data_IF_900563806944
#
_entry.id   IF_900563806944
#
_cell.length_a   1.000
_cell.length_b   1.000
_cell.length_c   1.000
_cell.angle_alpha   90.00
_cell.angle_beta   90.00
_cell.angle_gamma   90.00
#
_symmetry.space_group_name_H-M   'P 1'
#
loop_
_entity.id
_entity.type
_entity.pdbx_description
1 polymer ?
#
# COMPACT_ATOMS: atom_id res chain seq x y z
N UNK A 1 10.69 40.67 -20.77
CA UNK A 1 9.76 39.95 -20.27
C UNK A 1 9.22 38.71 -20.78
N UNK A 2 9.52 37.60 -20.19
CA UNK A 2 9.48 36.04 -20.43
C UNK A 2 9.49 35.80 -19.05
N UNK A 3 8.00 35.33 -18.66
CA UNK A 3 7.55 34.77 -17.44
C UNK A 3 8.45 33.60 -17.50
N UNK A 4 8.82 33.19 -16.51
CA UNK A 4 9.28 32.13 -15.73
C UNK A 4 8.15 31.27 -15.51
N UNK A 5 7.54 30.81 -16.02
CA UNK A 5 6.14 29.61 -16.13
C UNK A 5 6.74 28.75 -14.94
N UNK A 6 6.38 29.09 -13.54
CA UNK A 6 6.63 28.65 -12.32
C UNK A 6 6.48 27.11 -12.61
N UNK A 7 7.23 26.18 -12.87
CA UNK A 7 7.11 24.80 -13.22
C UNK A 7 6.64 24.49 -11.48
N UNK A 8 5.16 24.11 -10.88
CA UNK A 8 5.02 23.36 -10.25
C UNK A 8 5.18 22.24 -9.70
N UNK A 9 6.72 21.95 -8.93
CA UNK A 9 6.93 20.64 -8.61
C UNK A 9 5.98 19.95 -7.71
N UNK A 10 5.62 18.72 -7.73
CA UNK A 10 4.98 18.66 -6.43
C UNK A 10 6.06 18.11 -4.95
N UNK A 11 5.82 18.27 -3.89
CA UNK A 11 6.51 17.96 -2.92
C UNK A 11 6.95 16.38 -3.06
N UNK A 12 8.47 16.56 -2.09
CA UNK A 12 9.55 15.29 -2.58
C UNK A 12 8.76 14.35 -2.22
N UNK A 13 9.85 13.01 -2.93
CA UNK A 13 9.28 11.69 -3.04
C UNK A 13 8.73 10.79 -1.38
N UNK A 14 7.33 10.37 -1.93
CA UNK A 14 6.73 9.56 -1.06
C UNK A 14 7.65 8.09 -1.12
N UNK A 15 7.87 7.60 0.11
CA UNK A 15 8.51 6.67 0.49
C UNK A 15 7.56 5.65 1.08
N UNK A 16 6.03 5.62 1.41
CA UNK A 16 5.46 5.08 1.93
C UNK A 16 4.84 5.07 3.72
N UNK A 17 5.78 6.17 3.97
CA UNK A 17 5.04 6.40 5.68
C UNK A 17 4.22 7.66 5.52
N UNK A 18 3.70 8.10 4.65
CA UNK A 18 3.09 9.70 4.51
C UNK A 18 1.81 9.10 4.18
N UNK A 19 0.48 9.93 4.52
CA UNK A 19 -0.62 9.95 3.71
C UNK A 19 -0.26 10.30 2.22
N UNK A 20 -0.71 9.00 1.56
CA UNK A 20 -0.44 9.31 0.19
C UNK A 20 -2.06 9.68 -0.53
N UNK A 21 -2.88 9.61 0.02
CA UNK A 21 -4.20 10.37 -0.58
C UNK A 21 -3.93 11.86 -0.21
N UNK A 22 -3.62 12.34 0.90
CA UNK A 22 -3.29 13.75 0.60
C UNK A 22 -2.24 14.26 -0.27
N UNK A 23 -1.06 13.50 -0.40
CA UNK A 23 -0.07 13.76 -1.61
C UNK A 23 -0.34 13.40 -3.02
N UNK A 24 -1.37 12.43 -3.18
CA UNK A 24 -1.50 11.93 -4.78
C UNK A 24 -2.90 13.78 -5.12
N UNK A 25 -3.14 14.15 -3.40
CA UNK A 25 -4.27 15.20 -4.42
C UNK A 25 -2.85 16.62 -5.08
N UNK A 26 -2.24 16.48 -4.15
CA UNK A 26 -1.20 17.72 -4.62
C UNK A 26 -0.44 17.29 -5.78
N UNK A 27 0.06 16.25 -5.85
CA UNK A 27 0.73 16.04 -7.53
C UNK A 27 -0.67 15.54 -8.55
N UNK A 28 -2.06 15.91 -8.59
CA UNK A 28 -2.86 15.88 -9.47
C UNK A 28 -3.29 17.50 -9.49
N UNK A 29 -3.23 18.09 -8.56
CA UNK A 29 -3.38 19.82 -8.91
C UNK A 29 -2.29 20.28 -9.61
N UNK A 30 -1.13 19.56 -9.60
CA UNK A 30 0.24 19.88 -10.55
C UNK A 30 0.51 19.78 -11.23
N UNK A 31 -0.41 18.16 -11.68
CA UNK A 31 -0.27 17.51 -12.97
C UNK A 31 -1.39 18.50 -13.84
N UNK A 32 -2.62 18.65 -13.56
CA UNK A 32 -3.74 19.71 -14.24
C UNK A 32 -3.12 21.28 -14.50
N UNK A 33 -2.33 21.75 -13.35
CA UNK A 33 -1.85 22.86 -13.72
C UNK A 33 -0.67 22.78 -14.47
N UNK A 34 0.28 21.78 -14.75
CA UNK A 34 0.94 22.19 -16.05
C UNK A 34 0.65 21.26 -17.22
N UNK A 35 -1.03 20.89 -17.52
CA UNK A 35 -1.59 20.35 -18.51
C UNK A 35 -1.13 18.50 -18.56
N UNK A 36 -0.41 17.93 -18.19
CA UNK A 36 0.10 17.10 -18.01
C UNK A 36 -0.77 16.04 -18.67
N UNK A 37 -0.18 15.06 -19.93
CA UNK A 37 -1.21 14.04 -20.27
C UNK A 37 -1.30 12.80 -19.60
N UNK A 38 -2.24 11.64 -19.78
CA UNK A 38 -2.34 10.89 -18.99
C UNK A 38 -1.02 10.28 -18.99
N UNK A 39 -0.16 9.70 -20.37
CA UNK A 39 1.25 9.09 -20.47
C UNK A 39 1.95 9.82 -19.69
N UNK A 40 1.92 11.13 -19.24
CA UNK A 40 3.19 11.96 -18.74
C UNK A 40 2.44 11.35 -17.33
N UNK A 41 1.79 11.46 -16.86
CA UNK A 41 0.87 11.12 -15.07
C UNK A 41 1.53 9.53 -15.25
N UNK A 42 1.36 8.47 -15.92
CA UNK A 42 1.48 7.29 -16.01
C UNK A 42 3.32 7.35 -15.65
N UNK A 43 3.88 7.52 -16.34
CA UNK A 43 5.37 7.88 -16.11
C UNK A 43 5.76 8.47 -15.11
N UNK A 44 5.49 9.94 -14.44
CA UNK A 44 6.04 10.43 -13.83
C UNK A 44 5.68 10.00 -12.11
N UNK A 45 4.41 9.87 -11.71
CA UNK A 45 3.55 9.26 -10.65
C UNK A 45 5.00 8.22 -9.83
N UNK A 46 5.75 7.53 -10.89
CA UNK A 46 7.15 6.45 -10.23
C UNK A 46 8.15 7.30 -9.78
N UNK A 47 8.46 8.50 -10.55
CA UNK A 47 9.94 9.45 -10.59
C UNK A 47 9.50 10.17 -9.13
N UNK A 48 8.40 10.43 -8.78
CA UNK A 48 8.35 11.05 -7.02
C UNK A 48 7.91 10.00 -6.31
N UNK A 49 7.97 8.75 -6.26
CA UNK A 49 8.15 7.60 -5.42
C UNK A 49 9.83 6.82 -5.30
N UNK A 50 10.09 6.75 -4.11
CA UNK A 50 10.71 5.90 -2.96
C UNK A 50 10.47 4.56 -2.58
N UNK A 51 11.85 3.80 -2.33
CA UNK A 51 11.35 3.03 -1.73
C UNK A 51 10.47 1.79 -2.13
N UNK A 52 9.98 1.27 -1.18
CA UNK A 52 9.15 -0.02 -1.54
C UNK A 52 7.32 0.79 -2.29
N UNK A 53 7.26 2.14 -2.50
CA UNK A 53 6.24 3.23 -3.00
C UNK A 53 6.49 2.72 -4.55
N UNK A 54 8.44 2.91 -4.83
CA UNK A 54 8.82 3.05 -5.77
C UNK A 54 8.25 1.78 -6.72
N UNK A 55 8.95 0.57 -6.46
CA UNK A 55 8.53 -0.72 -6.57
C UNK A 55 7.21 -1.26 -6.46
N UNK A 56 6.65 -1.07 -5.75
CA UNK A 56 4.44 -0.99 -6.07
C UNK A 56 4.31 -0.21 -7.54
N UNK A 57 4.73 0.48 -7.46
CA UNK A 57 4.32 1.76 -8.19
C UNK A 57 4.69 1.32 -10.20
N UNK A 58 6.21 0.70 -10.33
CA UNK A 58 6.41 -0.38 -10.90
C UNK A 58 5.71 -0.91 -11.30
N UNK A 59 5.69 -2.45 -10.38
CA UNK A 59 5.40 -3.43 -10.53
C UNK A 59 3.99 -3.42 -11.37
N UNK A 60 3.22 -2.15 -10.87
CA UNK A 60 1.68 -1.98 -10.94
C UNK A 60 1.46 -1.63 -12.95
N UNK A 61 2.84 -0.61 -13.12
CA UNK A 61 2.60 -0.49 -14.44
C UNK A 61 3.37 -1.85 -15.62
N UNK A 62 4.12 -2.68 -14.61
CA UNK A 62 4.40 -3.96 -15.29
C UNK A 62 3.21 -5.02 -15.92
N UNK A 63 2.36 -4.86 -14.46
CA UNK A 63 1.37 -5.67 -14.51
C UNK A 63 0.09 -5.06 -16.01
N UNK A 64 0.32 -4.21 -16.48
CA UNK A 64 -0.36 -3.16 -17.23
C UNK A 64 0.33 -2.81 -18.97
N UNK A 65 1.19 -3.90 -19.18
CA UNK A 65 2.41 -3.45 -20.54
C UNK A 65 1.50 -3.24 -21.76
N UNK A 66 0.61 -4.62 -21.76
CA UNK A 66 -0.14 -4.97 -22.70
C UNK A 66 -1.86 -3.81 -23.09
N UNK A 67 -1.16 -2.96 -21.88
CA UNK A 67 -2.75 -1.95 -22.24
C UNK A 67 -2.28 -0.15 -22.97
N UNK A 68 -2.55 -0.04 -24.09
CA UNK A 68 -2.72 0.46 -25.05
C UNK A 68 -3.07 2.19 -24.24
N UNK A 69 -4.68 2.00 -23.29
CA UNK A 69 -5.05 2.92 -22.23
C UNK A 69 -4.27 3.52 -21.26
N UNK A 70 -3.27 5.03 -21.59
CA UNK A 70 -2.92 5.52 -20.29
C UNK A 70 -3.39 5.89 -19.45
N UNK A 71 -4.86 6.19 -18.99
CA UNK A 71 -5.58 6.57 -18.54
C UNK A 71 -6.23 5.33 -17.65
N UNK A 72 -6.24 4.48 -18.07
CA UNK A 72 -6.40 3.27 -17.08
C UNK A 72 -5.24 2.67 -16.78
N UNK A 73 -3.86 2.40 -17.52
CA UNK A 73 -2.73 2.23 -16.31
C UNK A 73 -2.40 3.40 -15.53
N UNK A 74 -2.70 4.41 -15.77
CA UNK A 74 -2.50 5.40 -14.13
C UNK A 74 -3.64 5.04 -12.84
N UNK A 75 -4.61 4.92 -13.61
CA UNK A 75 -5.71 4.91 -12.24
C UNK A 75 -5.19 3.16 -11.76
N UNK A 76 -4.69 2.50 -12.35
CA UNK A 76 -4.10 1.20 -12.06
C UNK A 76 -3.15 1.26 -10.85
N UNK A 77 -2.00 2.28 -11.41
CA UNK A 77 -1.16 2.55 -10.29
C UNK A 77 -1.58 3.01 -9.22
N UNK A 78 -2.69 3.83 -9.51
CA UNK A 78 -2.84 4.99 -8.63
C UNK A 78 -3.61 4.16 -7.45
N UNK A 79 -4.42 3.25 -7.53
CA UNK A 79 -5.03 2.23 -7.02
C UNK A 79 -4.11 1.24 -6.28
N UNK A 80 -3.16 0.91 -7.00
CA UNK A 80 -2.42 -0.45 -6.41
C UNK A 80 -1.21 0.70 -5.02
N UNK A 81 -1.09 1.82 -5.32
CA UNK A 81 -0.08 2.46 -4.56
C UNK A 81 -1.60 3.12 -3.33
N UNK A 82 -2.45 3.51 -3.69
CA UNK A 82 -4.04 3.62 -2.13
C UNK A 82 -4.06 2.69 -1.57
N UNK A 83 -3.92 1.33 -2.25
CA UNK A 83 -4.32 -0.08 -1.58
C UNK A 83 -3.11 -0.44 -0.42
N UNK A 84 -1.66 -0.24 -0.79
CA UNK A 84 -0.89 -0.19 -0.23
C UNK A 84 -0.35 0.66 0.92
N UNK A 85 -0.77 1.90 0.75
CA UNK A 85 -0.41 2.94 1.69
C UNK A 85 -1.75 4.10 2.26
N UNK A 86 -2.74 3.15 1.78
CA UNK A 86 -4.02 3.76 2.97
C UNK A 86 -3.70 3.48 4.39
N UNK A 87 -4.29 4.67 4.69
CA UNK A 87 -4.19 4.50 6.40
C UNK A 87 -4.85 3.10 7.00
N UNK A 88 -6.13 2.39 6.45
CA UNK A 88 -6.97 1.19 6.42
C UNK A 88 -5.86 -0.13 6.27
N UNK A 89 -4.48 0.41 6.01
CA UNK A 89 -3.25 -0.68 5.45
C UNK A 89 -2.30 -0.68 6.76
N UNK A 90 -2.27 0.51 6.80
CA UNK A 90 -1.39 0.91 8.08
C UNK A 90 -1.87 0.14 9.23
N UNK A 91 -3.22 0.57 9.33
CA UNK A 91 -3.44 -0.24 10.85
C UNK A 91 -3.75 -1.84 11.01
N UNK A 92 -4.32 -2.19 9.52
CA UNK A 92 -4.01 -3.64 9.35
C UNK A 92 -3.10 -4.19 9.83
N UNK A 93 -1.64 -3.94 9.53
CA UNK A 93 -0.49 -4.17 10.06
C UNK A 93 -0.32 -3.75 10.75
N UNK A 94 -0.62 -2.76 12.17
CA UNK A 94 -0.11 -2.20 13.42
C UNK A 94 -1.19 -3.63 14.05
N UNK A 95 -2.14 -3.35 13.49
CA UNK A 95 -3.10 -4.81 14.47
C UNK A 95 -2.50 -6.19 14.39
N UNK A 96 -2.20 -6.56 13.18
CA UNK A 96 -1.97 -7.94 12.62
C UNK A 96 -0.22 -8.17 13.73
N UNK A 97 0.39 -7.07 14.17
CA UNK A 97 1.75 -7.50 14.69
C UNK A 97 2.00 -6.78 15.59
N UNK A 98 0.83 -6.19 16.66
CA UNK A 98 0.68 -5.62 17.90
C UNK A 98 -0.18 -6.41 18.57
N UNK A 99 -1.15 -6.92 18.15
CA UNK A 99 -2.57 -7.35 18.84
C UNK A 99 -1.61 -8.79 19.77
N UNK A 100 -2.24 -8.54 21.20
CA UNK A 100 -2.24 -9.05 22.24
C UNK A 100 -2.68 -10.20 22.82
N UNK A 101 -2.78 -11.69 23.00
CA UNK A 101 -4.33 -12.68 23.62
C UNK A 101 -4.66 -11.66 24.73
N UNK A 102 -6.17 -11.71 24.94
CA UNK A 102 -6.92 -11.26 25.86
C UNK A 102 -7.43 -12.60 26.23
N UNK A 103 -7.98 -12.43 27.54
CA UNK A 103 -8.77 -13.67 28.28
C UNK A 103 -10.25 -14.09 27.88
N UNK A 104 -10.48 -13.42 26.90
CA UNK A 104 -12.53 -13.79 26.50
C UNK A 104 -11.79 -14.06 24.88
N UNK A 105 -10.43 -13.91 24.17
CA UNK A 105 -9.86 -14.45 23.16
C UNK A 105 -10.34 -16.10 22.57
N UNK A 106 -10.74 -16.18 21.36
CA UNK A 106 -10.43 -17.87 21.02
C UNK A 106 -9.73 -18.16 20.09
N UNK A 107 -8.98 -19.26 20.06
CA UNK A 107 -7.91 -19.33 18.39
C UNK A 107 -8.97 -18.87 17.72
N UNK A 108 -9.69 -19.72 17.46
CA UNK A 108 -10.83 -19.65 16.01
C UNK A 108 -11.10 -18.07 15.96
N UNK A 109 -11.66 -17.44 16.69
CA UNK A 109 -11.85 -16.04 16.60
C UNK A 109 -10.59 -15.20 16.13
N UNK A 110 -9.53 -15.53 16.92
CA UNK A 110 -7.97 -14.85 16.44
C UNK A 110 -7.95 -15.40 15.10
N UNK A 111 -7.93 -16.24 14.42
CA UNK A 111 -8.11 -16.27 13.06
C UNK A 111 -8.96 -16.07 12.33
N UNK A 112 -10.09 -15.73 12.67
CA UNK A 112 -10.83 -15.12 11.85
C UNK A 112 -10.58 -13.20 11.63
N UNK A 113 -10.41 -12.91 12.94
CA UNK A 113 -9.64 -11.39 13.00
C UNK A 113 -8.68 -11.21 12.13
N UNK A 114 -7.67 -12.42 11.99
CA UNK A 114 -6.24 -12.12 11.25
C UNK A 114 -6.32 -12.61 9.69
N UNK A 115 -7.40 -13.40 9.75
CA UNK A 115 -7.46 -13.37 8.12
C UNK A 115 -8.69 -12.09 7.80
N UNK A 116 -9.30 -11.43 8.73
CA UNK A 116 -9.67 -10.00 8.01
C UNK A 116 -8.92 -8.83 7.82
N UNK A 117 -7.38 -9.10 8.88
CA UNK A 117 -6.38 -8.17 8.47
C UNK A 117 -5.95 -8.23 6.94
N UNK A 118 -5.37 -9.60 6.77
CA UNK A 118 -4.88 -10.82 5.27
C UNK A 118 -5.72 -9.91 4.49
N UNK A 119 -6.95 -9.70 4.31
CA UNK A 119 -7.98 -9.25 3.53
C UNK A 119 -7.74 -7.96 3.14
N UNK A 120 -7.78 -7.02 4.12
CA UNK A 120 -7.41 -5.53 3.89
C UNK A 120 -6.08 -5.01 3.68
N UNK A 121 -5.08 -6.04 3.87
CA UNK A 121 -3.50 -5.96 3.36
C UNK A 121 -3.38 -6.74 1.94
N UNK A 122 -4.27 -7.12 1.37
CA UNK A 122 -4.19 -7.78 0.02
C UNK A 122 -3.32 -8.86 -0.61
N UNK A 123 -3.18 -9.46 0.36
CA UNK A 123 -2.25 -10.37 0.25
C UNK A 123 -3.34 -11.66 -0.79
N UNK A 124 -2.96 -12.00 -1.80
CA UNK A 124 -3.29 -12.85 -2.75
C UNK A 124 -2.80 -14.32 -2.89
N UNK A 125 -1.73 -14.24 -2.77
CA UNK A 125 -0.85 -15.47 -2.51
C UNK A 125 -1.22 -16.29 -1.03
N UNK A 126 -2.29 -17.61 -1.19
CA UNK A 126 -2.20 -18.43 -0.17
C UNK A 126 -0.70 -18.77 0.38
N UNK A 127 -0.47 -19.12 0.11
CA UNK A 127 1.16 -19.23 0.98
C UNK A 127 2.01 -18.24 1.58
N UNK A 128 1.60 -17.04 1.13
CA UNK A 128 1.89 -16.01 2.08
C UNK A 128 0.68 -15.63 3.08
N UNK A 129 -0.56 -15.71 2.76
CA UNK A 129 -1.05 -15.44 3.73
C UNK A 129 -1.24 -16.86 5.08
N UNK A 130 -0.75 -17.99 4.63
CA UNK A 130 -0.41 -19.01 5.75
C UNK A 130 0.54 -18.70 6.57
N UNK A 131 1.54 -18.19 6.12
CA UNK A 131 2.72 -17.50 6.44
C UNK A 131 2.63 -16.72 7.67
N UNK A 132 1.78 -15.88 6.74
CA UNK A 132 1.95 -14.43 7.83
C UNK A 132 0.92 -14.61 8.83
N UNK A 133 -0.58 -15.52 8.75
CA UNK A 133 -1.35 -15.63 9.62
C UNK A 133 -0.89 -16.73 10.76
N UNK A 134 0.24 -17.75 10.43
CA UNK A 134 1.02 -18.22 11.32
C UNK A 134 2.05 -17.73 12.52
N UNK A 135 3.00 -17.12 11.69
CA UNK A 135 3.65 -15.52 12.47
C UNK A 135 2.67 -14.68 13.03
N UNK A 136 2.03 -14.34 13.12
CA UNK A 136 0.80 -13.39 13.58
C UNK A 136 0.45 -14.18 15.13
N UNK A 137 -0.48 -15.24 14.98
CA UNK A 137 -0.96 -16.25 15.61
C UNK A 137 0.28 -16.35 16.67
N UNK A 138 1.56 -17.06 16.44
CA UNK A 138 2.85 -17.40 17.32
C UNK A 138 2.79 -15.97 18.05
N UNK A 139 2.98 -14.99 17.25
CA UNK A 139 3.56 -13.70 18.20
C UNK A 139 2.62 -13.47 19.52
N UNK A 140 1.34 -13.85 18.92
CA UNK A 140 -0.22 -13.03 19.50
C UNK A 140 -0.33 -14.32 21.17
N UNK A 141 -0.36 -15.81 20.55
CA UNK A 141 -0.54 -16.89 21.97
C UNK A 141 0.37 -16.37 23.00
N UNK A 142 -0.12 -16.82 24.21
CA UNK A 142 0.66 -16.67 25.59
C UNK A 142 1.71 -17.74 25.28
N UNK A 143 2.70 -17.63 26.36
CA UNK A 143 4.00 -18.33 25.70
C UNK A 143 3.93 -20.00 26.26
N UNK A 144 2.77 -20.05 27.32
CA UNK A 144 2.41 -21.29 27.97
C UNK A 144 1.90 -21.87 26.71
N UNK A 145 0.77 -21.47 25.55
CA UNK A 145 0.44 -22.17 24.30
C UNK A 145 1.57 -21.75 23.78
N UNK A 146 2.39 -21.48 23.07
CA UNK A 146 3.33 -21.66 22.15
C UNK A 146 4.59 -22.71 22.27
N UNK A 147 4.79 -23.01 24.16
CA UNK A 147 5.93 -23.90 24.40
C UNK A 147 5.15 -25.37 24.22
N UNK A 148 3.84 -25.12 24.07
CA UNK A 148 3.09 -26.90 23.93
C UNK A 148 2.72 -26.87 21.97
N UNK A 149 3.23 -26.10 21.83
CA UNK A 149 2.98 -26.36 20.25
C UNK A 149 4.32 -26.24 19.40
N UNK A 150 4.78 -25.90 20.13
CA UNK A 150 6.71 -26.33 19.57
C UNK A 150 7.36 -27.24 19.86
#
# INVERSE_FOLDING_TARGET
DGELRNILVPRPRINGSEDFGLWLREFETVAEASCWSARQRSQYIVLFMKGSAKDIARQSLDEMEDEEDNDRRYAHVVRCLGQAFSLKTHEAWELLTTRKWKNQDTVDGMVAEFRRYLRVLAVTSPLASEILLREALMACLPVEVRKAIE
#
